data_IF_258514203491
#
_entry.id   IF_258514203491
#
_cell.length_a   1.000
_cell.length_b   1.000
_cell.length_c   1.000
_cell.angle_alpha   90.00
_cell.angle_beta   90.00
_cell.angle_gamma   90.00
#
_symmetry.space_group_name_H-M   'P 1'
#
loop_
_entity.id
_entity.type
_entity.pdbx_description
1 polymer ?
#
# COMPACT_ATOMS: atom_id res chain seq x y z
N UNK A 1 6.51 -19.84 44.13
CA UNK A 1 5.36 -19.90 43.62
C UNK A 1 5.68 -20.82 42.15
N UNK A 2 4.50 -21.99 42.48
CA UNK A 2 4.80 -22.77 41.45
C UNK A 2 3.95 -22.60 40.34
N UNK A 3 4.70 -22.37 39.50
CA UNK A 3 3.57 -22.80 37.97
C UNK A 3 3.34 -23.75 37.38
N UNK A 4 2.15 -24.41 37.37
CA UNK A 4 1.59 -25.42 37.26
C UNK A 4 0.96 -25.55 35.79
N UNK A 5 2.30 -26.27 35.13
CA UNK A 5 1.67 -26.60 33.63
C UNK A 5 0.74 -27.63 33.57
N UNK A 6 -0.66 -26.83 32.73
CA UNK A 6 -2.03 -27.28 32.70
C UNK A 6 -1.62 -28.24 31.38
N UNK A 7 -1.75 -29.68 31.92
CA UNK A 7 -1.30 -30.69 31.07
C UNK A 7 -2.95 -30.92 30.39
N UNK A 8 -3.00 -30.18 29.51
CA UNK A 8 -4.48 -30.82 28.08
C UNK A 8 -4.30 -32.12 27.52
N UNK A 9 -5.09 -32.74 28.13
CA UNK A 9 -5.64 -33.79 27.94
C UNK A 9 -6.07 -34.11 26.88
N UNK A 10 -5.34 -34.70 25.77
CA UNK A 10 -5.98 -34.92 24.37
C UNK A 10 -7.00 -36.19 24.14
N UNK A 11 -8.98 -35.68 24.24
CA UNK A 11 -9.37 -36.81 24.30
C UNK A 11 -9.77 -36.72 22.12
N UNK A 12 -9.62 -37.92 21.72
CA UNK A 12 -9.56 -38.33 20.30
C UNK A 12 -11.04 -39.13 20.19
N UNK A 13 -11.89 -38.41 19.50
CA UNK A 13 -12.73 -39.44 18.92
C UNK A 13 -12.75 -40.17 17.74
N UNK A 14 -12.11 -41.52 17.31
CA UNK A 14 -11.36 -42.06 16.12
C UNK A 14 -12.83 -41.77 14.86
N UNK A 15 -12.62 -41.05 14.11
CA UNK A 15 -13.59 -41.38 12.54
C UNK A 15 -12.72 -40.47 11.39
N UNK A 16 -11.85 -41.88 11.18
CA UNK A 16 -10.93 -41.65 9.87
C UNK A 16 -11.35 -40.69 8.65
N UNK A 17 -12.23 -40.51 8.38
CA UNK A 17 -13.43 -39.79 7.02
C UNK A 17 -12.75 -38.11 6.90
N UNK A 18 -13.57 -37.91 8.31
CA UNK A 18 -13.30 -36.14 8.48
C UNK A 18 -11.86 -34.98 8.78
N UNK A 19 -11.23 -36.01 9.16
CA UNK A 19 -9.58 -35.71 9.14
C UNK A 19 -8.95 -35.33 7.96
N UNK A 20 -9.28 -36.39 7.20
CA UNK A 20 -8.41 -36.73 5.93
C UNK A 20 -9.55 -35.46 4.92
N UNK A 21 -10.78 -35.21 4.84
CA UNK A 21 -11.44 -34.29 4.22
C UNK A 21 -11.14 -32.34 4.75
N UNK A 22 -10.86 -32.51 6.22
CA UNK A 22 -10.33 -31.34 6.95
C UNK A 22 -8.75 -31.09 6.04
N UNK A 23 -7.90 -32.03 5.71
CA UNK A 23 -6.55 -31.93 5.55
C UNK A 23 -6.10 -31.62 4.38
N UNK A 24 -7.20 -32.32 3.75
CA UNK A 24 -7.23 -32.02 1.87
C UNK A 24 -7.76 -30.74 1.69
N UNK A 25 -8.81 -30.19 2.57
CA UNK A 25 -9.50 -29.08 2.13
C UNK A 25 -8.52 -28.01 2.90
N UNK A 26 -6.84 -27.94 3.33
CA UNK A 26 -6.68 -27.07 4.45
C UNK A 26 -5.14 -26.95 3.29
N UNK A 27 -4.92 -28.03 2.86
CA UNK A 27 -3.75 -28.77 1.48
C UNK A 27 -4.41 -27.72 0.34
N UNK A 28 -5.38 -28.28 -0.09
CA UNK A 28 -6.02 -27.20 -1.26
C UNK A 28 -6.35 -25.93 -1.35
N UNK A 29 -6.62 -25.29 -0.06
CA UNK A 29 -6.69 -23.99 0.41
C UNK A 29 -4.84 -23.55 0.21
N UNK A 30 -4.27 -23.82 0.71
CA UNK A 30 -2.83 -23.55 1.14
C UNK A 30 -2.40 -23.56 -0.73
N UNK A 31 -2.78 -24.43 -1.00
CA UNK A 31 -2.18 -24.59 -2.85
C UNK A 31 -2.71 -23.42 -3.96
N UNK A 32 -4.02 -23.06 -3.18
CA UNK A 32 -4.52 -21.97 -3.54
C UNK A 32 -4.35 -20.47 -3.41
N UNK A 33 -3.88 -20.56 -2.33
CA UNK A 33 -3.61 -19.14 -1.51
C UNK A 33 -2.10 -19.19 -2.58
N UNK A 34 -1.29 -20.09 -2.59
CA UNK A 34 0.54 -20.46 -2.96
C UNK A 34 0.33 -19.79 -4.28
N UNK A 35 -0.98 -20.41 -5.53
CA UNK A 35 -1.34 -20.34 -6.54
C UNK A 35 -1.11 -19.45 -7.21
N UNK A 36 -2.36 -18.21 -6.08
CA UNK A 36 -3.03 -16.72 -6.40
C UNK A 36 -1.81 -15.86 -6.09
N UNK A 37 -0.92 -16.16 -5.25
CA UNK A 37 0.61 -15.63 -4.67
C UNK A 37 1.61 -15.35 -5.54
N UNK A 38 1.97 -16.76 -6.66
CA UNK A 38 2.93 -16.98 -7.61
C UNK A 38 2.37 -16.27 -8.52
N UNK A 39 1.10 -16.18 -8.56
CA UNK A 39 0.52 -15.61 -10.00
C UNK A 39 0.39 -13.70 -10.08
N UNK A 40 0.32 -13.63 -8.85
CA UNK A 40 0.53 -11.84 -8.19
C UNK A 40 1.86 -11.36 -9.29
N UNK A 41 2.97 -12.08 -8.95
CA UNK A 41 4.35 -11.79 -9.91
C UNK A 41 4.24 -12.00 -11.32
N UNK A 42 3.21 -11.91 -12.00
CA UNK A 42 3.35 -12.66 -13.39
C UNK A 42 2.61 -11.66 -13.93
N UNK A 43 1.70 -10.75 -13.06
CA UNK A 43 0.96 -9.66 -13.52
C UNK A 43 1.60 -8.49 -14.72
N UNK A 44 0.88 -8.11 -15.57
CA UNK A 44 1.24 -7.08 -16.66
C UNK A 44 2.16 -6.03 -15.96
N UNK A 45 1.36 -5.55 -14.88
CA UNK A 45 1.75 -4.11 -14.03
C UNK A 45 2.65 -4.68 -13.08
N UNK A 46 3.17 -5.94 -12.90
CA UNK A 46 4.46 -6.50 -12.27
C UNK A 46 5.52 -5.88 -13.14
N UNK A 47 5.23 -7.20 -14.06
CA UNK A 47 6.41 -7.19 -15.00
C UNK A 47 7.08 -5.65 -15.68
N UNK A 48 5.45 -4.68 -16.10
CA UNK A 48 6.65 -3.13 -16.24
C UNK A 48 6.91 -2.39 -14.89
N UNK A 49 6.68 -2.49 -13.90
CA UNK A 49 7.27 -1.80 -12.87
C UNK A 49 8.78 -2.63 -12.82
N UNK A 50 9.15 -3.85 -12.59
CA UNK A 50 10.35 -4.18 -12.70
C UNK A 50 11.37 -3.80 -14.06
N UNK A 51 10.88 -4.01 -14.94
CA UNK A 51 11.18 -3.08 -16.20
C UNK A 51 11.79 -1.58 -16.26
N UNK A 52 10.50 -0.83 -15.68
CA UNK A 52 11.03 0.45 -15.27
C UNK A 52 11.57 0.73 -14.26
N UNK A 53 12.13 -0.18 -13.19
CA UNK A 53 12.90 -0.15 -12.08
C UNK A 53 13.82 -0.30 -12.93
N UNK A 54 14.46 -1.07 -13.22
CA UNK A 54 15.77 -1.64 -13.94
C UNK A 54 16.47 -1.32 -14.88
N UNK A 55 15.68 -0.38 -16.16
CA UNK A 55 16.16 0.59 -16.74
C UNK A 55 16.69 1.77 -16.62
N UNK A 56 15.68 2.40 -15.13
CA UNK A 56 16.31 3.78 -14.39
C UNK A 56 17.61 3.49 -13.64
N UNK A 57 17.79 2.03 -12.72
CA UNK A 57 18.68 1.83 -12.07
C UNK A 57 19.74 1.18 -12.84
N UNK A 58 19.88 0.78 -14.20
CA UNK A 58 20.99 1.11 -15.20
C UNK A 58 20.92 2.49 -16.02
N UNK A 59 20.28 3.20 -16.07
CA UNK A 59 20.89 4.59 -16.17
C UNK A 59 21.69 4.97 -15.00
N UNK A 60 21.18 4.91 -14.20
CA UNK A 60 22.08 5.65 -12.68
C UNK A 60 23.48 4.89 -12.72
N UNK A 61 23.90 3.85 -12.87
CA UNK A 61 24.98 3.15 -12.49
C UNK A 61 25.79 3.82 -13.78
N UNK A 62 25.54 4.02 -15.32
CA UNK A 62 26.04 4.14 -15.98
C UNK A 62 26.86 5.74 -15.97
N UNK A 63 25.51 6.90 -15.53
CA UNK A 63 25.89 8.31 -15.35
C UNK A 63 27.09 8.31 -13.85
N UNK A 64 26.98 7.28 -13.13
CA UNK A 64 27.98 7.20 -12.21
C UNK A 64 29.78 7.16 -12.29
N UNK A 65 29.52 6.01 -13.61
CA UNK A 65 30.61 5.86 -14.04
C UNK A 65 31.44 6.93 -15.19
N UNK A 66 30.70 8.64 -15.54
CA UNK A 66 30.86 9.32 -15.90
C UNK A 66 30.74 10.71 -14.85
N UNK A 67 32.05 11.40 -14.63
CA UNK A 67 32.36 12.06 -13.75
C UNK A 67 31.33 13.14 -13.65
N UNK A 68 30.92 13.79 -12.57
CA UNK A 68 30.54 15.07 -11.70
C UNK A 68 29.15 15.50 -11.38
N UNK A 69 29.30 15.76 -10.03
CA UNK A 69 27.74 16.06 -9.01
C UNK A 69 27.00 17.10 -9.31
N UNK A 70 26.54 17.11 -11.20
CA UNK A 70 25.51 18.55 -10.91
C UNK A 70 24.39 17.55 -11.44
N UNK A 71 23.14 18.12 -10.90
CA UNK A 71 22.23 18.46 -10.84
C UNK A 71 20.97 17.91 -11.62
N UNK A 72 20.46 16.09 -11.79
CA UNK A 72 19.15 16.48 -11.73
C UNK A 72 19.29 14.74 -11.27
N UNK A 73 18.92 14.38 -9.90
CA UNK A 73 18.18 13.54 -9.60
C UNK A 73 16.98 13.72 -10.09
N UNK A 74 16.56 13.35 -11.14
CA UNK A 74 14.99 12.64 -11.36
C UNK A 74 15.25 11.69 -10.71
N UNK A 75 14.30 11.43 -8.99
CA UNK A 75 14.45 11.19 -8.35
C UNK A 75 13.60 9.20 -8.73
N UNK A 76 14.17 8.41 -8.90
CA UNK A 76 13.30 7.24 -9.36
C UNK A 76 11.94 7.19 -9.32
N UNK A 77 11.23 7.98 -8.13
CA UNK A 77 9.63 8.15 -7.46
C UNK A 77 8.95 8.58 -8.49
N UNK A 78 9.13 9.84 -9.48
CA UNK A 78 8.78 10.83 -10.40
C UNK A 78 8.08 9.62 -11.93
N UNK A 79 9.39 8.43 -11.78
CA UNK A 79 8.72 7.55 -13.18
C UNK A 79 7.98 6.29 -12.28
N UNK A 80 8.17 6.07 -10.96
CA UNK A 80 7.44 5.38 -10.23
C UNK A 80 5.85 5.27 -9.50
N UNK A 81 5.84 6.62 -9.27
CA UNK A 81 4.35 6.85 -8.71
C UNK A 81 3.45 7.05 -10.35
N UNK A 82 2.50 6.23 -10.02
CA UNK A 82 0.77 7.20 -10.45
C UNK A 82 -0.12 7.54 -9.99
N UNK A 83 -0.46 8.92 -10.16
CA UNK A 83 -0.16 9.72 -10.93
C UNK A 83 1.55 10.37 -10.27
N UNK A 84 2.34 10.37 -11.25
CA UNK A 84 3.87 11.17 -10.66
C UNK A 84 3.25 12.49 -9.86
N UNK A 85 4.45 13.14 -9.29
CA UNK A 85 3.93 13.75 -8.20
C UNK A 85 4.23 15.02 -8.76
N UNK A 86 4.66 15.55 -9.93
CA UNK A 86 4.20 17.16 -11.20
C UNK A 86 2.50 16.80 -11.37
N UNK A 87 2.10 15.62 -12.09
CA UNK A 87 0.93 15.43 -12.46
C UNK A 87 0.29 15.79 -10.90
N UNK A 88 0.29 15.10 -9.76
CA UNK A 88 -0.59 15.00 -8.48
C UNK A 88 -0.72 16.22 -8.08
N UNK A 89 0.86 17.31 -7.98
CA UNK A 89 0.56 18.61 -7.82
C UNK A 89 -0.10 19.30 -8.49
N UNK A 90 -0.29 19.50 -9.77
CA UNK A 90 -1.17 19.98 -10.92
C UNK A 90 -3.20 19.91 -10.48
N UNK A 91 -3.01 18.17 -9.95
CA UNK A 91 -4.28 17.79 -9.42
C UNK A 91 -4.40 18.48 -8.25
N UNK A 92 -3.65 18.66 -7.65
CA UNK A 92 -4.13 19.42 -5.88
C UNK A 92 -3.99 20.98 -6.58
N UNK A 93 -3.94 21.71 -7.34
CA UNK A 93 -4.27 23.12 -7.53
C UNK A 93 -5.23 23.15 -7.83
N UNK A 94 -6.05 21.98 -9.21
CA UNK A 94 -6.44 22.55 -9.86
C UNK A 94 -8.01 21.60 -9.72
N UNK A 95 -8.12 20.87 -8.71
CA UNK A 95 -8.80 19.89 -8.22
C UNK A 95 -9.49 20.77 -6.30
N UNK A 96 -10.90 20.82 -6.10
CA UNK A 96 -10.97 20.47 -4.98
C UNK A 96 -10.61 19.22 -3.84
N UNK A 97 -9.43 18.91 -3.74
CA UNK A 97 -9.39 18.08 -3.15
C UNK A 97 -9.09 17.88 -1.30
N UNK A 98 -9.96 16.80 -1.11
CA UNK A 98 -10.07 16.59 0.19
C UNK A 98 -8.45 16.10 1.05
N UNK A 99 -8.14 17.33 2.40
CA UNK A 99 -6.83 17.34 2.72
C UNK A 99 -6.70 15.98 3.07
N UNK A 100 -7.03 15.03 3.47
CA UNK A 100 -6.38 13.57 3.95
C UNK A 100 -6.19 12.19 2.68
N UNK A 101 -6.81 12.98 1.82
CA UNK A 101 -6.13 12.38 0.38
C UNK A 101 -4.81 12.69 -0.13
N UNK A 102 -4.69 14.37 -0.20
CA UNK A 102 -3.35 14.91 -0.39
C UNK A 102 -2.82 14.44 0.57
N UNK A 103 -3.06 13.86 1.83
CA UNK A 103 -1.43 13.25 2.62
C UNK A 103 -1.57 12.16 2.29
N UNK A 104 -2.92 11.41 2.24
CA UNK A 104 -2.07 9.49 0.96
C UNK A 104 -1.53 9.56 0.46
N UNK A 105 -1.96 10.57 -0.64
CA UNK A 105 -0.95 10.57 -1.80
C UNK A 105 0.58 11.01 -1.05
N UNK A 106 0.43 12.24 -0.24
CA UNK A 106 1.87 12.37 0.35
C UNK A 106 2.91 11.32 0.80
N UNK A 107 2.01 10.86 1.83
CA UNK A 107 2.58 9.70 2.55
C UNK A 107 3.08 8.22 1.63
N UNK A 108 2.34 7.81 0.61
CA UNK A 108 2.96 7.02 -0.17
C UNK A 108 3.79 7.37 -0.99
N UNK A 109 3.83 8.70 -1.49
CA UNK A 109 5.30 9.00 -2.08
C UNK A 109 6.79 8.95 -1.36
N UNK A 110 6.51 9.42 0.08
CA UNK A 110 7.16 9.36 1.01
C UNK A 110 7.76 7.15 0.96
N UNK A 111 6.78 6.48 1.21
CA UNK A 111 6.65 5.24 1.09
C UNK A 111 7.54 4.53 0.04
N UNK A 112 7.65 4.82 -1.21
CA UNK A 112 8.01 5.41 -2.48
C UNK A 112 9.59 5.50 -2.34
N UNK A 113 10.03 6.51 -1.64
CA UNK A 113 11.22 6.69 -1.47
C UNK A 113 12.26 5.47 -0.62
N UNK A 114 11.40 5.21 0.06
CA UNK A 114 12.27 4.47 1.66
C UNK A 114 12.54 2.73 0.23
N UNK A 115 11.00 2.50 -0.43
CA UNK A 115 11.07 1.30 -1.65
C UNK A 115 12.71 1.19 -2.50
N UNK A 116 12.48 3.18 -3.02
CA UNK A 116 13.93 2.85 -3.97
C UNK A 116 14.76 3.23 -3.30
N UNK A 117 15.04 3.65 -2.33
CA UNK A 117 16.60 3.64 -0.99
C UNK A 117 16.66 1.80 -0.82
N UNK A 118 15.74 1.02 -0.66
CA UNK A 118 16.16 -0.01 -0.43
C UNK A 118 16.35 -1.27 -1.88
N UNK A 119 15.99 -0.93 -2.97
CA UNK A 119 16.64 -1.07 -3.94
C UNK A 119 17.80 -0.64 -4.65
N UNK A 120 18.18 0.37 -4.48
CA UNK A 120 19.56 0.43 -4.36
C UNK A 120 20.47 -0.15 -3.47
N UNK A 121 20.28 -0.18 -2.38
CA UNK A 121 20.73 -1.05 -1.17
C UNK A 121 21.12 -2.35 -1.88
N UNK A 122 19.96 -2.79 -1.98
CA UNK A 122 19.89 -4.70 -2.55
C UNK A 122 21.04 -4.79 -3.83
N UNK A 123 20.86 -4.00 -4.41
CA UNK A 123 22.07 -3.89 -5.83
C UNK A 123 23.05 -3.85 -5.36
N UNK A 124 23.52 -2.90 -4.37
CA UNK A 124 25.24 -3.07 -4.04
C UNK A 124 25.22 -3.86 -3.05
N UNK A 125 23.93 -4.21 -1.90
CA UNK A 125 24.61 -5.39 -1.67
C UNK A 125 25.09 -6.80 -2.15
N UNK A 126 24.33 -7.17 -3.38
CA UNK A 126 24.13 -7.89 -4.29
C UNK A 126 25.35 -8.22 -5.26
N UNK A 127 25.68 -6.62 -5.03
CA UNK A 127 27.35 -6.39 -5.82
C UNK A 127 28.73 -6.40 -4.60
N UNK A 128 28.20 -6.07 -3.06
CA UNK A 128 29.63 -6.65 -2.05
C UNK A 128 29.69 -7.97 -2.17
N UNK A 129 28.60 -8.86 -2.28
CA UNK A 129 28.80 -10.33 -1.96
C UNK A 129 29.38 -11.03 -3.47
N UNK A 130 29.74 -10.49 -4.14
CA UNK A 130 30.75 -10.78 -5.28
C UNK A 130 31.95 -11.27 -4.92
N UNK A 131 32.37 -10.15 -4.13
CA UNK A 131 33.75 -10.80 -3.32
C UNK A 131 33.92 -12.09 -2.29
N UNK A 132 32.63 -12.37 -1.58
CA UNK A 132 32.51 -13.32 -1.14
C UNK A 132 32.29 -14.86 -2.27
N UNK A 133 31.71 -13.82 -3.57
CA UNK A 133 31.39 -15.50 -4.78
C UNK A 133 32.80 -15.65 -5.28
N UNK A 134 33.84 -14.60 -5.53
CA UNK A 134 35.30 -15.12 -5.61
C UNK A 134 35.90 -15.49 -4.74
N UNK A 135 35.63 -15.00 -3.37
CA UNK A 135 36.62 -15.85 -2.07
C UNK A 135 36.36 -17.80 -2.38
N UNK A 136 35.24 -17.77 -2.45
CA UNK A 136 34.68 -19.30 -2.75
C UNK A 136 35.35 -20.01 -4.08
N UNK A 137 35.14 -19.31 -5.21
CA UNK A 137 35.98 -19.64 -6.14
C UNK A 137 37.24 -20.10 -6.29
N UNK A 138 37.86 -19.35 -5.66
CA UNK A 138 39.26 -19.11 -5.23
C UNK A 138 39.93 -20.62 -4.65
N UNK A 139 38.97 -20.64 -3.84
CA UNK A 139 39.04 -21.77 -2.41
C UNK A 139 38.70 -23.16 -3.40
N UNK A 140 37.89 -23.34 -4.24
CA UNK A 140 37.75 -24.55 -5.03
C UNK A 140 38.90 -24.79 -5.91
N UNK A 141 39.42 -23.79 -6.22
CA UNK A 141 41.14 -24.08 -6.88
C UNK A 141 41.52 -24.61 -6.15
N UNK A 142 41.98 -24.06 -5.21
CA UNK A 142 42.90 -24.74 -4.04
C UNK A 142 42.67 -26.14 -3.88
N UNK A 143 41.54 -26.97 -3.64
CA UNK A 143 41.63 -28.52 -3.63
C UNK A 143 41.75 -29.26 -4.64
N UNK A 144 42.58 -28.60 -5.85
CA UNK A 144 42.89 -29.43 -6.91
C UNK A 144 44.63 -29.06 -7.16
N UNK A 145 44.98 -27.86 -6.77
CA UNK A 145 46.35 -28.37 -6.81
C UNK A 145 47.21 -27.29 -6.04
N UNK A 146 47.99 -28.19 -5.20
CA UNK A 146 48.90 -27.60 -3.88
C UNK A 146 49.56 -27.24 -4.28
N UNK A 147 50.41 -26.73 -4.86
CA UNK A 147 51.71 -25.96 -4.95
C UNK A 147 51.74 -24.68 -5.38
N UNK A 148 50.16 -24.23 -5.06
CA UNK A 148 50.04 -22.83 -5.23
C UNK A 148 49.08 -22.40 -3.79
N UNK A 149 49.13 -23.08 -2.97
CA UNK A 149 48.38 -22.72 -1.35
C UNK A 149 48.53 -21.68 -0.98
N UNK A 150 49.47 -21.04 -0.92
CA UNK A 150 50.08 -19.71 -0.20
C UNK A 150 49.43 -19.00 -0.74
N UNK A 151 49.86 -18.47 -2.14
CA UNK A 151 49.67 -17.30 -2.66
C UNK A 151 47.65 -17.49 -2.94
N UNK A 152 47.07 -18.22 -3.40
CA UNK A 152 45.59 -18.56 -3.60
C UNK A 152 45.02 -18.37 -1.89
N UNK A 153 45.47 -18.26 -0.86
CA UNK A 153 45.35 -18.37 0.64
C UNK A 153 45.11 -16.76 0.95
N UNK A 154 46.32 -15.85 0.16
CA UNK A 154 46.54 -14.88 0.72
C UNK A 154 45.21 -13.74 -0.53
N UNK A 155 44.94 -14.35 -1.83
CA UNK A 155 44.21 -14.07 -2.51
C UNK A 155 42.25 -13.98 -1.70
N UNK A 156 42.64 -14.95 -1.25
CA UNK A 156 41.21 -15.67 -0.80
C UNK A 156 41.17 -14.35 0.51
N UNK A 157 41.66 -14.22 1.23
CA UNK A 157 41.82 -12.89 2.08
C UNK A 157 42.10 -11.70 2.28
N UNK A 158 42.26 -11.24 0.97
CA UNK A 158 42.19 -9.90 0.28
C UNK A 158 40.45 -9.76 0.39
N UNK A 159 39.83 -11.18 -0.48
CA UNK A 159 38.69 -10.96 -0.94
C UNK A 159 37.84 -10.51 0.19
N UNK A 160 38.09 -11.63 1.65
CA UNK A 160 36.83 -11.82 2.91
C UNK A 160 37.29 -10.07 3.45
N UNK A 161 38.86 -9.52 3.24
CA UNK A 161 39.24 -8.36 3.74
C UNK A 161 38.35 -7.03 3.03
N UNK A 162 38.16 -6.97 1.90
CA UNK A 162 37.36 -6.09 1.03
C UNK A 162 35.70 -6.36 1.19
N UNK A 163 35.06 -7.54 1.48
CA UNK A 163 34.12 -7.72 1.96
C UNK A 163 33.40 -6.85 3.08
N UNK A 164 34.65 -7.05 4.11
CA UNK A 164 34.94 -6.99 5.69
C UNK A 164 34.54 -5.29 5.84
N UNK A 165 35.48 -4.91 5.13
CA UNK A 165 35.63 -3.18 4.81
C UNK A 165 34.85 -2.65 4.09
N UNK A 166 33.61 -2.80 3.43
CA UNK A 166 32.66 -2.29 2.61
C UNK A 166 31.46 -2.13 3.24
N UNK A 167 30.70 -1.27 3.42
CA UNK A 167 29.47 -0.62 4.34
C UNK A 167 28.57 -1.42 4.08
N UNK A 168 27.76 -2.11 5.09
CA UNK A 168 26.14 -2.70 4.70
C UNK A 168 25.56 -1.65 3.93
N UNK A 169 24.67 -1.82 2.70
CA UNK A 169 23.95 -0.96 2.01
C UNK A 169 22.76 -0.60 2.72
N UNK A 170 22.48 -1.71 3.44
CA UNK A 170 21.11 -2.18 4.07
C UNK A 170 20.98 -1.07 5.18
N UNK A 171 21.79 -0.63 5.56
CA UNK A 171 22.27 0.57 6.84
C UNK A 171 22.05 1.97 6.37
N UNK A 172 21.62 2.00 5.51
CA UNK A 172 21.39 3.31 4.70
C UNK A 172 20.13 3.72 5.31
N UNK A 173 18.77 2.53 5.09
CA UNK A 173 17.82 2.92 5.87
C UNK A 173 18.13 2.78 7.46
N UNK A 174 17.70 3.62 8.28
CA UNK A 174 17.78 3.81 10.14
C UNK A 174 16.55 2.49 10.23
N UNK A 175 16.56 2.21 11.14
CA UNK A 175 15.23 1.35 11.92
C UNK A 175 14.21 2.65 12.31
N UNK A 176 14.66 3.55 12.85
CA UNK A 176 14.07 4.88 13.01
C UNK A 176 13.27 5.83 11.97
N UNK A 177 13.51 5.14 10.32
CA UNK A 177 12.90 5.81 9.37
C UNK A 177 11.77 4.84 9.28
N UNK A 178 12.04 3.68 9.30
CA UNK A 178 11.02 2.51 8.91
C UNK A 178 9.63 2.90 10.14
N UNK A 179 10.36 2.87 11.27
CA UNK A 179 9.34 3.49 12.00
C UNK A 179 8.63 4.61 12.16
N UNK A 180 9.26 5.56 11.75
CA UNK A 180 8.65 6.94 11.55
C UNK A 180 7.76 6.97 10.23
N UNK A 181 7.83 5.94 9.30
CA UNK A 181 7.14 6.25 8.26
C UNK A 181 6.13 5.29 8.68
N UNK A 182 5.96 4.45 9.16
CA UNK A 182 5.04 3.38 10.04
C UNK A 182 3.74 4.15 10.61
N UNK A 183 4.67 5.12 11.75
CA UNK A 183 3.50 6.12 12.28
C UNK A 183 2.78 6.37 11.94
N UNK A 184 3.32 7.17 10.85
CA UNK A 184 2.59 8.19 10.24
C UNK A 184 1.65 7.21 9.05
N UNK A 185 2.12 6.61 8.87
CA UNK A 185 0.72 5.37 7.90
C UNK A 185 -0.37 5.39 8.66
N UNK A 186 0.13 4.18 10.10
CA UNK A 186 -1.16 4.31 11.07
C UNK A 186 -1.24 5.59 11.39
N UNK A 187 -1.51 6.54 11.92
CA UNK A 187 -1.84 7.99 12.08
C UNK A 187 -2.84 8.17 10.68
N UNK A 188 -2.50 8.34 9.61
CA UNK A 188 -3.18 8.60 8.32
C UNK A 188 -4.45 7.65 8.40
N UNK A 189 -4.38 6.27 8.42
CA UNK A 189 -5.19 5.45 7.74
C UNK A 189 -6.07 5.16 9.14
N UNK A 190 -5.80 5.52 10.48
CA UNK A 190 -6.76 5.58 11.49
C UNK A 190 -7.87 6.91 11.34
N UNK A 191 -6.79 8.23 10.73
CA UNK A 191 -7.86 9.68 10.15
C UNK A 191 -8.68 9.40 9.73
N UNK A 192 -8.29 8.53 7.82
CA UNK A 192 -9.22 7.85 6.53
C UNK A 192 -10.52 7.44 7.35
N UNK A 193 -10.48 6.44 8.28
CA UNK A 193 -11.16 5.65 8.89
C UNK A 193 -12.37 6.70 9.79
N UNK A 194 -11.94 6.83 10.13
CA UNK A 194 -12.62 7.63 11.27
C UNK A 194 -13.45 8.66 10.46
N UNK A 195 -13.04 9.72 9.85
CA UNK A 195 -13.76 10.76 8.89
C UNK A 195 -14.50 9.70 7.65
N UNK A 196 -14.41 8.67 7.23
CA UNK A 196 -14.66 7.82 6.59
C UNK A 196 -16.27 7.32 6.98
N UNK A 197 -15.77 6.78 8.51
CA UNK A 197 -17.28 6.54 9.97
C UNK A 197 -18.22 7.93 9.48
N UNK A 198 -17.44 8.61 9.48
CA UNK A 198 -18.27 10.02 10.09
C UNK A 198 -19.05 10.15 9.04
N UNK A 199 -18.49 10.60 7.62
CA UNK A 199 -19.22 10.99 6.38
C UNK A 199 -20.22 9.74 6.32
N UNK A 200 -19.78 8.53 6.53
CA UNK A 200 -21.26 7.60 6.49
C UNK A 200 -22.42 7.74 7.10
N UNK A 201 -21.94 7.75 7.74
CA UNK A 201 -23.06 8.19 9.44
C UNK A 201 -23.86 9.71 9.03
N UNK A 202 -23.21 11.26 8.41
CA UNK A 202 -23.77 11.85 8.06
C UNK A 202 -25.08 11.82 6.81
N UNK A 203 -24.53 11.16 5.76
CA UNK A 203 -24.81 10.58 4.93
C UNK A 203 -26.07 9.76 5.06
N UNK A 204 -26.34 8.66 5.84
CA UNK A 204 -27.44 7.87 6.33
C UNK A 204 -28.22 9.07 7.32
N UNK A 205 -28.08 10.00 7.93
CA UNK A 205 -28.50 10.57 8.37
C UNK A 205 -29.55 11.47 7.52
N UNK A 206 -28.98 12.05 6.81
CA UNK A 206 -29.32 12.90 5.67
C UNK A 206 -30.53 12.47 4.59
N UNK A 207 -29.85 11.08 4.36
CA UNK A 207 -30.74 10.47 3.86
C UNK A 207 -32.44 9.82 4.60
N UNK A 208 -32.32 9.68 5.46
CA UNK A 208 -33.16 9.50 6.74
C UNK A 208 -34.02 10.51 6.83
N UNK A 209 -33.18 12.24 7.03
CA UNK A 209 -33.78 13.29 6.76
C UNK A 209 -34.86 13.31 6.06
N UNK A 210 -34.72 13.02 4.72
CA UNK A 210 -34.81 13.49 3.40
C UNK A 210 -36.32 12.93 3.27
N UNK A 211 -36.18 11.46 3.59
CA UNK A 211 -37.47 10.60 3.82
C UNK A 211 -39.12 10.95 5.23
N UNK A 212 -38.18 11.62 6.14
CA UNK A 212 -39.28 11.93 6.91
C UNK A 212 -39.79 13.09 6.36
N UNK A 213 -38.68 14.15 5.82
CA UNK A 213 -39.23 15.58 5.51
C UNK A 213 -40.40 14.62 4.54
N UNK A 214 -40.00 14.56 3.09
CA UNK A 214 -40.77 13.80 2.26
C UNK A 214 -42.25 13.71 3.01
N UNK A 215 -42.35 12.40 3.98
CA UNK A 215 -43.70 11.81 4.31
C UNK A 215 -44.33 12.83 5.63
N UNK A 216 -43.72 14.00 5.92
CA UNK A 216 -44.17 14.95 6.89
C UNK A 216 -44.57 16.02 5.56
N UNK A 217 -44.27 16.29 5.14
CA UNK A 217 -44.75 17.51 3.68
C UNK A 217 -46.01 16.99 2.81
N UNK A 218 -45.90 15.55 3.14
CA UNK A 218 -47.67 15.04 2.24
C UNK A 218 -48.60 14.91 3.80
N UNK A 219 -47.89 14.60 4.88
CA UNK A 219 -49.11 14.82 5.78
C UNK A 219 -49.90 16.16 6.09
N UNK A 220 -48.99 17.14 5.89
CA UNK A 220 -48.97 18.16 6.10
C UNK A 220 -50.23 19.23 4.69
N UNK A 221 -49.69 18.63 4.02
CA UNK A 221 -50.37 18.99 2.51
C UNK A 221 -52.18 18.30 2.47
N UNK A 222 -51.89 17.29 3.23
CA UNK A 222 -53.09 16.40 2.77
C UNK A 222 -54.20 17.15 4.10
N UNK A 223 -53.64 17.35 5.14
CA UNK A 223 -54.47 18.07 6.25
C UNK A 223 -54.46 19.30 6.13
N UNK A 224 -53.74 20.22 5.57
CA UNK A 224 -54.14 21.65 5.13
C UNK A 224 -55.52 21.64 4.03
N UNK A 225 -55.32 20.77 2.58
CA UNK A 225 -56.46 20.16 1.87
C UNK A 225 -57.87 20.03 3.01
N UNK A 226 -57.51 19.13 3.51
CA UNK A 226 -58.68 18.40 4.61
C UNK A 226 -59.57 19.64 5.46
N UNK A 227 -58.78 20.54 5.83
CA UNK A 227 -59.28 21.63 6.71
C UNK A 227 -59.49 22.67 5.80
N UNK A 228 -58.76 23.39 4.79
CA UNK A 228 -59.58 24.05 3.78
C UNK A 228 -61.01 24.02 3.41
N UNK A 229 -61.27 22.10 3.08
CA UNK A 229 -62.48 22.15 2.42
C UNK A 229 -63.59 21.78 3.69
N UNK A 230 -63.36 21.69 5.06
CA UNK A 230 -64.10 21.49 5.84
C UNK A 230 -64.29 23.07 6.33
N UNK A 231 -64.03 24.03 5.97
CA UNK A 231 -64.24 25.84 5.82
C UNK A 231 -65.19 26.33 5.02
N UNK A 232 -64.28 25.63 3.80
CA UNK A 232 -65.32 25.76 2.42
C UNK A 232 -66.95 25.29 2.83
N UNK A 233 -67.14 24.34 2.84
CA UNK A 233 -68.67 23.43 3.04
C UNK A 233 -69.20 24.15 4.64
N UNK A 234 -68.53 24.62 5.54
CA UNK A 234 -69.14 25.64 6.49
C UNK A 234 -69.45 26.93 5.95
N UNK A 235 -68.96 26.78 5.27
CA UNK A 235 -69.17 28.55 4.84
C UNK A 235 -70.06 28.81 3.53
N UNK A 236 -70.23 27.90 2.54
CA UNK A 236 -71.73 27.62 2.64
C UNK A 236 -72.92 27.18 2.79
N UNK A 237 -72.47 26.84 4.32
CA UNK A 237 -73.64 26.51 5.27
C UNK A 237 -73.97 28.23 6.03
N UNK A 238 -73.02 28.61 6.18
CA UNK A 238 -73.12 30.17 6.55
C UNK A 238 -73.20 31.18 5.32
N UNK A 239 -73.69 30.86 4.24
CA UNK A 239 -73.88 31.62 3.40
C UNK A 239 -75.35 31.13 2.76
N UNK A 240 -75.94 30.40 3.75
CA UNK A 240 -77.41 30.36 3.61
C UNK A 240 -78.18 30.70 4.25
N UNK A 241 -77.41 31.68 5.37
CA UNK A 241 -78.13 32.81 6.67
C UNK A 241 -78.53 34.07 5.95
N UNK A 242 -77.40 34.64 5.11
CA UNK A 242 -78.31 36.18 4.36
C UNK A 242 -78.18 35.89 2.77
N UNK A 243 -79.17 36.40 2.12
CA UNK A 243 -79.13 36.44 1.17
C UNK A 243 -78.62 37.85 0.15
N UNK A 244 -77.64 37.37 -0.60
CA UNK A 244 -77.00 38.67 -1.63
C UNK A 244 -76.00 38.17 -2.80
N UNK A 245 -76.44 38.05 -3.63
CA UNK A 245 -75.84 37.88 -5.14
C UNK A 245 -75.01 38.80 -5.00
N UNK A 246 -73.78 38.74 -5.72
CA UNK A 246 -73.14 39.30 -6.77
C UNK A 246 -72.04 38.61 -7.66
N UNK A 247 -72.16 38.08 -9.08
CA UNK A 247 -71.45 36.94 -9.34
C UNK A 247 -70.62 38.51 -10.13
N UNK A 248 -69.26 37.98 -10.27
CA UNK A 248 -68.28 38.57 -11.11
C UNK A 248 -67.04 37.84 -11.39
N UNK A 249 -66.67 37.33 -12.86
CA UNK A 249 -65.81 36.95 -13.43
C UNK A 249 -64.85 37.20 -12.67
N UNK A 250 -63.51 36.60 -12.47
CA UNK A 250 -61.98 36.48 -12.47
C UNK A 250 -61.96 35.53 -13.15
N UNK A 251 -61.35 35.35 -14.47
CA UNK A 251 -60.65 34.39 -15.25
C UNK A 251 -59.50 33.16 -14.63
N UNK A 252 -59.63 32.41 -15.31
CA UNK A 252 -58.41 31.86 -14.92
C UNK A 252 -58.03 30.13 -15.57
N UNK A 253 -58.95 30.06 -16.57
CA UNK A 253 -58.55 28.69 -17.33
C UNK A 253 -56.99 28.57 -17.23
N UNK A 254 -56.12 28.18 -15.93
CA UNK A 254 -54.62 27.73 -15.81
C UNK A 254 -54.77 26.08 -16.52
N UNK A 255 -54.85 25.98 -17.87
CA UNK A 255 -53.85 24.63 -18.41
C UNK A 255 -52.71 24.46 -17.56
N UNK A 256 -52.60 23.49 -16.93
CA UNK A 256 -51.51 22.97 -16.27
C UNK A 256 -50.97 21.73 -16.99
N UNK A 257 -50.63 22.30 -18.43
CA UNK A 257 -49.79 20.99 -18.76
C UNK A 257 -48.89 21.25 -17.98
N UNK A 258 -48.73 19.24 -17.52
CA UNK A 258 -47.67 19.20 -16.54
C UNK A 258 -46.36 18.37 -17.56
N UNK A 259 -45.93 19.74 -17.61
CA UNK A 259 -44.24 19.49 -17.77
C UNK A 259 -43.84 19.36 -16.19
N UNK A 260 -43.39 18.05 -16.48
CA UNK A 260 -42.31 17.42 -15.72
C UNK A 260 -41.27 18.40 -14.92
N UNK A 261 -41.84 19.32 -14.22
CA UNK A 261 -40.28 20.24 -13.76
C UNK A 261 -38.98 19.21 -13.30
N UNK A 262 -38.43 18.68 -14.02
CA UNK A 262 -37.70 17.67 -13.30
C UNK A 262 -37.05 19.04 -12.22
N UNK A 263 -37.01 18.42 -11.06
CA UNK A 263 -36.75 19.86 -10.14
C UNK A 263 -34.86 20.23 -10.64
N UNK A 264 -35.14 21.47 -10.27
CA UNK A 264 -33.75 22.21 -10.70
C UNK A 264 -32.69 21.61 -9.66
N UNK A 265 -31.56 21.05 -10.85
CA UNK A 265 -30.15 20.70 -10.47
C UNK A 265 -29.52 21.81 -9.78
N UNK A 266 -29.75 22.07 -8.40
CA UNK A 266 -28.90 23.48 -7.98
C UNK A 266 -27.55 22.22 -8.24
N UNK A 267 -26.20 23.18 -8.28
CA UNK A 267 -24.88 22.40 -8.52
C UNK A 267 -24.49 22.21 -6.84
N UNK A 268 -24.92 21.08 -6.63
CA UNK A 268 -24.61 20.37 -5.50
C UNK A 268 -22.97 20.58 -5.40
N UNK A 269 -22.55 21.07 -4.92
CA UNK A 269 -20.96 21.07 -4.49
C UNK A 269 -20.68 19.46 -4.28
N UNK A 270 -19.77 18.84 -4.99
CA UNK A 270 -19.09 17.93 -4.78
C UNK A 270 -20.15 16.57 -3.87
N UNK A 271 -20.31 16.23 -4.59
CA UNK A 271 -21.49 15.37 -3.89
C UNK A 271 -20.85 14.32 -2.82
N UNK A 272 -21.63 14.31 -1.14
CA UNK A 272 -20.72 13.90 -0.40
C UNK A 272 -20.45 12.38 -0.30
N UNK A 273 -20.93 12.21 -1.29
CA UNK A 273 -20.94 10.59 -1.62
C UNK A 273 -19.78 9.92 -2.13
N UNK A 274 -19.09 10.91 -3.12
CA UNK A 274 -18.43 10.76 -3.77
C UNK A 274 -16.85 10.82 -3.05
N UNK A 275 -17.03 12.00 -2.04
CA UNK A 275 -15.44 12.16 -1.17
C UNK A 275 -15.59 11.43 -0.46
N UNK A 276 -16.51 10.93 0.21
CA UNK A 276 -17.10 9.53 0.87
C UNK A 276 -16.61 8.07 0.74
N UNK A 277 -16.10 7.51 -1.02
CA UNK A 277 -15.74 6.76 -1.46
C UNK A 277 -14.37 6.88 -1.73
N UNK A 278 -14.06 8.25 -2.04
CA UNK A 278 -12.49 8.27 -2.32
C UNK A 278 -11.58 8.08 -0.55
N UNK A 279 -12.54 8.52 0.39
CA UNK A 279 -11.86 8.31 1.57
C UNK A 279 -12.09 6.64 2.27
N UNK A 280 -12.50 5.81 1.78
CA UNK A 280 -12.77 4.54 1.83
C UNK A 280 -11.60 3.90 0.97
N UNK A 281 -11.66 3.88 -0.45
CA UNK A 281 -10.60 3.48 -1.22
C UNK A 281 -9.07 4.03 -0.76
N UNK A 282 -8.84 5.20 -0.13
CA UNK A 282 -7.53 5.64 0.64
C UNK A 282 -7.47 5.14 1.58
N UNK A 283 -8.35 4.54 2.42
CA UNK A 283 -8.00 4.05 3.51
C UNK A 283 -7.14 2.30 3.72
N UNK A 284 -8.41 1.82 2.83
CA UNK A 284 -8.18 0.18 2.38
C UNK A 284 -6.55 0.64 1.43
N UNK A 285 -6.32 1.34 0.55
CA UNK A 285 -4.86 1.53 0.48
C UNK A 285 -3.88 2.02 1.12
N UNK A 286 -3.86 2.39 1.94
CA UNK A 286 -3.31 2.88 2.93
C UNK A 286 -3.08 1.42 3.95
N UNK A 287 -3.91 1.13 4.27
CA UNK A 287 -4.34 -0.61 4.93
C UNK A 287 -2.99 -1.96 4.43
N UNK A 288 -3.42 -1.69 2.76
CA UNK A 288 -2.26 -2.70 1.95
C UNK A 288 -0.71 -1.73 2.32
N UNK A 289 -0.70 -1.19 1.99
CA UNK A 289 0.46 -0.53 2.27
C UNK A 289 1.35 -0.54 3.52
N UNK A 290 1.02 -0.42 4.91
CA UNK A 290 1.35 -0.71 5.89
C UNK A 290 1.12 -2.07 5.90
N UNK A 291 0.90 -2.52 5.99
CA UNK A 291 0.98 -4.24 5.53
C UNK A 291 2.23 -4.93 5.05
N UNK A 292 2.62 -4.31 3.67
CA UNK A 292 3.75 -4.41 2.15
C UNK A 292 4.84 -4.29 2.96
N UNK A 293 5.01 -2.75 4.03
CA UNK A 293 5.86 -1.93 4.11
C UNK A 293 6.36 -2.85 5.86
N UNK A 294 5.84 -3.43 6.53
CA UNK A 294 5.74 -4.54 7.82
C UNK A 294 6.87 -5.27 7.24
N UNK A 295 6.52 -5.89 6.24
CA UNK A 295 6.60 -7.63 5.48
C UNK A 295 8.29 -7.10 5.03
N UNK A 296 8.14 -5.74 4.41
CA UNK A 296 9.88 -4.83 3.55
C UNK A 296 10.42 -4.54 4.80
N UNK A 297 10.06 -4.34 6.01
CA UNK A 297 10.86 -3.37 6.65
C UNK A 297 11.64 -4.74 7.47
N UNK A 298 10.92 -6.15 8.18
CA UNK A 298 11.27 -7.04 8.43
C UNK A 298 12.41 -8.10 7.39
N UNK A 299 11.87 -8.26 6.07
CA UNK A 299 13.04 -8.56 5.57
C UNK A 299 14.25 -7.90 5.36
N UNK A 300 14.10 -6.60 4.98
CA UNK A 300 15.53 -5.81 5.31
C UNK A 300 16.12 -5.88 6.22
N UNK A 301 15.70 -6.01 7.68
CA UNK A 301 16.19 -6.21 8.97
C UNK A 301 17.13 -7.40 9.19
N UNK A 302 16.40 -8.65 8.83
CA UNK A 302 17.14 -9.93 8.61
C UNK A 302 18.21 -10.07 7.76
N UNK A 303 17.70 -9.22 6.72
CA UNK A 303 19.67 -9.24 5.40
C UNK A 303 20.24 -8.32 6.37
N UNK A 304 19.96 -6.96 6.68
CA UNK A 304 20.68 -6.33 7.66
C UNK A 304 21.72 -7.34 8.62
N UNK A 305 20.79 -7.74 9.40
CA UNK A 305 21.84 -8.55 10.65
C UNK A 305 22.78 -9.69 9.88
N UNK A 306 22.45 -10.20 8.66
CA UNK A 306 22.93 -11.55 8.54
C UNK A 306 24.28 -10.54 7.82
N UNK A 307 24.09 -9.69 6.69
CA UNK A 307 24.71 -8.91 6.23
C UNK A 307 26.40 -8.38 6.88
N UNK A 308 26.15 -7.64 8.32
CA UNK A 308 26.91 -7.39 9.39
C UNK A 308 27.33 -8.83 9.99
N UNK A 309 26.38 -9.71 10.36
CA UNK A 309 27.27 -10.86 11.04
C UNK A 309 28.25 -11.08 9.51
N UNK A 310 28.10 -11.36 8.52
CA UNK A 310 28.74 -12.02 7.54
C UNK A 310 29.91 -11.09 7.58
N UNK A 311 30.27 -9.79 7.39
CA UNK A 311 31.40 -8.68 7.15
C UNK A 311 32.12 -9.13 8.89
N UNK A 312 31.64 -9.48 9.78
CA UNK A 312 32.03 -9.63 11.02
C UNK A 312 33.07 -10.74 11.11
N UNK A 313 32.45 -11.95 10.55
CA UNK A 313 33.05 -13.14 10.27
C UNK A 313 34.18 -12.77 9.41
N UNK A 314 34.02 -12.38 7.96
CA UNK A 314 35.14 -12.57 7.25
C UNK A 314 36.22 -11.69 7.64
N UNK A 315 35.65 -10.35 8.58
CA UNK A 315 36.85 -9.74 9.11
C UNK A 315 37.54 -10.14 9.87
N UNK A 316 36.93 -11.15 10.83
CA UNK A 316 37.76 -11.97 11.69
C UNK A 316 38.79 -13.11 10.86
N UNK A 317 38.08 -13.71 10.13
CA UNK A 317 39.00 -14.42 8.92
C UNK A 317 40.14 -13.68 8.53
N UNK A 318 40.31 -12.70 8.03
CA UNK A 318 40.83 -11.88 7.37
C UNK A 318 42.34 -10.76 8.23
N UNK A 319 41.98 -10.83 9.71
CA UNK A 319 42.83 -10.66 10.41
C UNK A 319 43.49 -11.83 10.74
N UNK A 320 43.08 -12.82 10.85
CA UNK A 320 44.00 -14.43 11.24
C UNK A 320 44.40 -15.19 10.44
N UNK A 321 44.40 -14.57 9.00
CA UNK A 321 44.45 -15.52 7.90
C UNK A 321 46.10 -16.50 7.79
N UNK A 322 47.53 -15.24 8.53
CA UNK A 322 48.64 -15.97 8.31
C UNK A 322 48.46 -17.24 9.51
N UNK A 323 48.05 -16.63 10.78
CA UNK A 323 47.89 -17.40 12.05
C UNK A 323 47.48 -18.86 12.00
N UNK A 324 46.07 -18.60 11.54
CA UNK A 324 44.97 -19.21 11.45
C UNK A 324 44.40 -19.49 10.60
N UNK A 325 44.51 -20.48 9.48
CA UNK A 325 43.74 -20.43 8.37
C UNK A 325 43.08 -21.23 8.80
N UNK A 326 42.98 -22.15 9.45
CA UNK A 326 41.81 -23.18 9.54
C UNK A 326 40.45 -22.60 9.98
N UNK A 327 40.78 -21.11 10.56
CA UNK A 327 39.13 -19.92 10.55
C UNK A 327 39.21 -19.47 9.33
N UNK A 328 40.09 -18.98 8.58
CA UNK A 328 39.92 -18.82 7.19
C UNK A 328 38.63 -19.70 6.34
N UNK A 329 39.42 -20.93 6.55
CA UNK A 329 38.48 -22.10 5.68
C UNK A 329 37.33 -22.33 6.20
N UNK A 330 36.90 -22.49 7.32
CA UNK A 330 35.74 -22.38 8.18
C UNK A 330 34.57 -21.61 7.58
N UNK A 331 35.04 -19.98 7.96
CA UNK A 331 34.29 -19.00 7.44
C UNK A 331 34.39 -19.30 5.92
N UNK A 332 34.87 -19.89 5.16
CA UNK A 332 34.77 -19.79 3.61
C UNK A 332 34.02 -20.68 3.23
N UNK A 333 33.55 -22.24 4.60
CA UNK A 333 32.64 -23.35 4.13
C UNK A 333 31.30 -22.62 4.59
N UNK A 334 31.17 -22.04 5.35
CA UNK A 334 30.28 -21.35 6.05
C UNK A 334 29.26 -20.43 5.01
N UNK A 335 30.19 -19.49 4.48
CA UNK A 335 29.82 -18.52 3.10
C UNK A 335 29.31 -19.36 1.72
N UNK A 336 29.82 -20.63 1.76
CA UNK A 336 29.56 -21.33 0.64
C UNK A 336 28.40 -21.88 0.82
N UNK A 337 27.94 -22.61 2.06
CA UNK A 337 26.99 -23.54 2.40
C UNK A 337 25.44 -22.53 2.42
N UNK A 338 25.85 -20.81 2.81
CA UNK A 338 24.99 -19.91 3.21
C UNK A 338 24.59 -18.75 1.52
N UNK A 339 25.15 -18.67 1.08
CA UNK A 339 24.90 -17.63 -0.11
C UNK A 339 24.14 -18.00 -0.97
N UNK A 340 24.02 -18.72 -1.22
CA UNK A 340 22.81 -19.42 -2.51
C UNK A 340 21.12 -18.74 -1.64
N UNK A 341 21.31 -19.19 -0.30
CA UNK A 341 19.71 -18.69 0.44
C UNK A 341 20.16 -17.47 0.89
N UNK A 342 20.96 -16.80 1.18
CA UNK A 342 20.84 -15.55 1.40
C UNK A 342 20.70 -14.57 -0.12
N UNK A 343 21.22 -14.65 -1.40
CA UNK A 343 20.93 -14.22 -2.55
C UNK A 343 19.47 -14.48 -2.93
N UNK A 344 18.62 -15.58 -2.70
CA UNK A 344 17.40 -16.11 -2.63
C UNK A 344 16.45 -15.12 -1.89
N UNK A 345 16.82 -15.19 -0.47
CA UNK A 345 16.19 -13.71 0.98
C UNK A 345 16.40 -12.66 0.01
N UNK A 346 17.31 -11.74 -0.13
CA UNK A 346 17.37 -10.80 -0.65
C UNK A 346 16.89 -10.30 -2.43
N UNK A 347 16.70 -11.29 -3.21
CA UNK A 347 15.87 -11.14 -4.27
C UNK A 347 14.30 -11.16 -3.92
N UNK A 348 13.73 -11.99 -2.64
CA UNK A 348 12.98 -12.16 -2.20
C UNK A 348 12.31 -10.83 -1.25
N UNK A 349 13.30 -9.98 -1.11
CA UNK A 349 13.05 -9.14 -0.65
C UNK A 349 12.91 -7.68 -1.89
N UNK A 350 13.45 -7.97 -3.10
CA UNK A 350 13.43 -7.45 -4.39
C UNK A 350 11.59 -7.07 -4.60
N UNK A 351 11.62 -8.60 -4.46
CA UNK A 351 10.36 -8.64 -5.01
C UNK A 351 9.32 -8.18 -4.60
N UNK A 352 9.42 -8.41 -3.32
CA UNK A 352 8.24 -7.66 -2.23
C UNK A 352 8.20 -6.19 -2.40
N UNK A 353 9.37 -5.54 -2.62
CA UNK A 353 9.49 -4.29 -2.87
C UNK A 353 9.01 -4.21 -4.20
N UNK A 354 8.93 -4.62 -5.27
CA UNK A 354 8.25 -4.43 -6.57
C UNK A 354 6.71 -4.41 -6.13
N UNK A 355 6.25 -5.77 -5.88
CA UNK A 355 4.88 -6.07 -5.15
C UNK A 355 4.08 -4.84 -4.73
N UNK A 356 4.85 -4.45 -3.81
CA UNK A 356 4.50 -2.91 -2.55
C UNK A 356 4.49 -1.69 -3.87
N UNK A 357 5.21 -1.33 -4.45
CA UNK A 357 5.02 -0.29 -6.21
C UNK A 357 3.58 -0.82 -6.58
N UNK A 358 3.50 -1.66 -6.86
CA UNK A 358 2.35 -2.36 -7.78
C UNK A 358 0.82 -2.21 -6.68
N UNK A 359 0.89 -2.40 -5.81
CA UNK A 359 -0.02 -2.29 -5.08
C UNK A 359 -0.51 -0.92 -4.70
N UNK A 360 0.74 -0.23 -4.46
CA UNK A 360 0.58 1.26 -4.11
C UNK A 360 0.12 2.21 -5.13
N UNK A 361 0.37 1.91 -6.47
CA UNK A 361 0.05 2.39 -7.65
C UNK A 361 -1.23 2.21 -7.76
N UNK A 362 -2.00 0.99 -7.96
CA UNK A 362 -3.30 0.66 -7.88
C UNK A 362 -4.08 1.11 -7.11
N UNK A 363 -3.81 1.36 -5.91
CA UNK A 363 -4.53 1.94 -4.72
C UNK A 363 -4.68 3.97 -5.19
N UNK A 364 -3.55 4.48 -5.66
CA UNK A 364 -3.40 5.92 -5.69
C UNK A 364 -4.07 5.61 -7.26
N UNK A 365 -3.89 5.10 -8.30
CA UNK A 365 -5.03 5.05 -9.65
C UNK A 365 -6.38 5.13 -9.00
N UNK A 366 -7.40 4.30 -8.39
CA UNK A 366 -8.60 4.30 -7.72
C UNK A 366 -9.09 5.02 -6.98
N UNK A 367 -7.99 5.92 -6.81
CA UNK A 367 -8.16 7.32 -5.40
C UNK A 367 -8.42 8.15 -6.51
N UNK A 368 -8.05 8.61 -7.39
CA UNK A 368 -7.69 9.29 -8.66
C UNK A 368 -8.84 9.31 -9.40
N UNK A 369 -9.30 8.21 -9.86
CA UNK A 369 -10.33 7.75 -10.46
C UNK A 369 -11.74 7.82 -9.62
N UNK A 370 -11.80 7.92 -8.51
CA UNK A 370 -13.32 8.42 -7.42
C UNK A 370 -13.17 10.06 -7.59
N UNK A 371 -11.76 10.70 -7.57
CA UNK A 371 -11.90 11.90 -7.32
C UNK A 371 -12.18 13.04 -8.60
N UNK A 372 -11.77 11.89 -9.80
CA UNK A 372 -12.54 12.60 -11.05
C UNK A 372 -14.09 12.19 -11.38
N UNK A 373 -14.58 11.26 -10.82
CA UNK A 373 -16.19 11.19 -11.06
C UNK A 373 -16.63 11.97 -9.90
N UNK A 374 -16.17 12.27 -8.87
CA UNK A 374 -16.83 12.95 -8.45
C UNK A 374 -16.90 14.81 -8.17
N UNK A 375 -15.96 14.85 -9.17
CA UNK A 375 -15.72 16.48 -9.57
C UNK A 375 -16.73 16.95 -10.82
N UNK A 376 -16.61 15.55 -11.80
CA UNK A 376 -16.98 15.52 -13.36
C UNK A 376 -18.95 15.08 -12.64
N UNK A 377 -19.11 15.16 -11.56
CA UNK A 377 -20.76 15.05 -11.10
C UNK A 377 -20.78 16.25 -9.98
N UNK A 378 -20.24 17.27 -9.92
CA UNK A 378 -20.63 18.67 -9.28
C UNK A 378 -20.84 19.06 -9.95
#
# INVERSE_FOLDING_TARGET
MKLVFLKFRSSFPTTGESRKERLNNMSSKSSIVNREYTQAFRTRSYVEMCTKVQSQLGRISINRSLSSPSLSDTHLSESLLEPGRETLANMIKTLNIHHLLVDYFLVSSDACDVCELLLRAIHQTHANYQSIGRAIELAEIVSEDASHKEEQNRLICRELSLFASLTNPLSAITWVQFQGMHDRCMALFHELKSKHKKMRRRMKMFKACKRVGGLGLIIFSSTITAAALVVAIHSTVGILAVLGLVASCCARTCDRKGKSIRSSSYPEKSSPTGVCASLDIAAKGMYVLINDMDTVSRLAGRLHDEVEHGRWRAGMAARNCTRMGEIMWEVLKEFHAHTACFLEQLKELEEHIYFCLVTMNRSRRLVVEEILISQSMS
#
